data_IF_778017744588
#
_entry.id   IF_778017744588
#
_cell.length_a   1.000
_cell.length_b   1.000
_cell.length_c   1.000
_cell.angle_alpha   90.00
_cell.angle_beta   90.00
_cell.angle_gamma   90.00
#
_symmetry.space_group_name_H-M   'P 1'
#
loop_
_entity.id
_entity.type
_entity.pdbx_description
1 polymer ?
#
# COMPACT_ATOMS: atom_id res chain seq x y z
N UNK A 1 47.86 35.15 -42.44
CA UNK A 1 46.90 35.38 -41.65
C UNK A 1 47.09 33.58 -41.03
N UNK A 2 47.33 33.17 -40.17
CA UNK A 2 47.22 32.53 -39.26
C UNK A 2 47.17 32.23 -37.95
N UNK A 3 45.43 31.97 -37.88
CA UNK A 3 44.52 32.30 -36.90
C UNK A 3 45.36 30.48 -35.53
N UNK A 4 45.95 31.23 -35.03
CA UNK A 4 46.48 30.36 -33.44
C UNK A 4 45.53 30.12 -32.59
N UNK A 5 44.35 29.07 -33.07
CA UNK A 5 43.06 28.60 -32.04
C UNK A 5 43.83 28.02 -30.67
N UNK A 6 44.17 28.60 -29.50
CA UNK A 6 44.60 28.24 -28.27
C UNK A 6 43.59 27.21 -27.54
N UNK A 7 43.55 25.57 -28.00
CA UNK A 7 42.99 24.82 -26.88
C UNK A 7 43.53 25.14 -25.66
N UNK A 8 42.88 25.81 -24.63
CA UNK A 8 42.20 25.73 -23.40
C UNK A 8 41.81 24.43 -23.04
N UNK A 9 42.71 23.50 -22.41
CA UNK A 9 42.26 22.20 -21.61
C UNK A 9 42.14 22.48 -20.53
N UNK A 10 40.93 22.35 -19.89
CA UNK A 10 40.01 23.08 -18.45
C UNK A 10 40.35 21.93 -17.87
N UNK A 11 40.90 21.99 -16.64
CA UNK A 11 41.07 21.08 -15.44
C UNK A 11 40.55 20.21 -15.41
N UNK A 12 40.84 18.75 -15.35
CA UNK A 12 40.08 17.81 -15.19
C UNK A 12 39.50 17.71 -13.85
N UNK A 13 38.43 17.49 -13.39
CA UNK A 13 37.86 17.40 -12.34
C UNK A 13 38.36 16.14 -11.54
N UNK A 14 38.32 16.63 -10.56
CA UNK A 14 39.31 15.90 -9.23
C UNK A 14 38.96 14.18 -9.40
N UNK A 15 39.77 13.59 -9.93
CA UNK A 15 39.53 11.91 -9.80
C UNK A 15 38.64 11.38 -8.63
N UNK A 16 37.41 11.41 -8.97
CA UNK A 16 36.82 11.08 -7.48
C UNK A 16 36.26 9.34 -7.05
N UNK A 17 37.77 8.72 -7.25
CA UNK A 17 38.00 7.36 -7.33
C UNK A 17 39.40 7.08 -6.59
N UNK A 18 39.62 8.03 -5.65
CA UNK A 18 41.30 7.72 -5.21
C UNK A 18 40.86 6.32 -3.77
N UNK A 19 41.51 5.64 -3.51
CA UNK A 19 41.50 4.41 -3.07
C UNK A 19 41.22 4.84 -1.68
N UNK A 20 41.78 5.98 -0.80
CA UNK A 20 41.27 6.29 0.56
C UNK A 20 39.79 6.39 0.46
N UNK A 21 39.29 7.30 -0.38
CA UNK A 21 37.46 7.49 -0.34
C UNK A 21 37.14 6.45 -0.41
N UNK A 22 37.47 5.32 -1.73
CA UNK A 22 36.66 4.07 -1.48
C UNK A 22 36.70 3.46 -0.18
N UNK A 23 37.89 3.42 0.40
CA UNK A 23 38.17 2.25 1.69
C UNK A 23 37.49 3.30 2.46
N UNK A 24 37.27 4.18 2.96
CA UNK A 24 36.64 5.23 3.81
C UNK A 24 34.99 5.21 3.57
N UNK A 25 34.27 5.05 2.54
CA UNK A 25 33.24 4.63 1.79
C UNK A 25 32.60 3.04 2.41
N UNK A 26 33.76 2.67 2.38
CA UNK A 26 33.64 0.74 2.85
C UNK A 26 33.09 0.58 4.14
N UNK A 27 34.53 1.65 5.03
CA UNK A 27 34.50 1.58 6.46
C UNK A 27 33.16 2.10 6.88
N UNK A 28 32.40 2.89 6.50
CA UNK A 28 31.27 3.79 7.01
C UNK A 28 30.27 3.16 6.75
N UNK A 29 30.11 1.98 5.71
CA UNK A 29 28.61 1.27 5.49
C UNK A 29 29.21 0.13 6.12
N UNK A 30 30.16 -0.58 5.79
CA UNK A 30 30.39 -1.68 6.71
C UNK A 30 30.37 -1.88 8.17
N UNK A 31 31.15 -0.87 9.16
CA UNK A 31 31.37 -0.83 10.36
C UNK A 31 32.19 -1.36 10.80
N UNK A 32 31.81 -1.98 11.89
CA UNK A 32 32.86 -3.28 12.60
C UNK A 32 32.96 -4.68 11.94
N UNK A 33 32.13 -4.78 11.02
CA UNK A 33 32.52 -5.38 9.43
C UNK A 33 33.80 -5.27 8.11
N UNK A 34 34.13 -4.34 8.41
CA UNK A 34 35.40 -4.05 7.76
C UNK A 34 36.15 -4.62 8.12
N UNK A 35 36.96 -5.82 7.19
CA UNK A 35 38.23 -6.31 7.52
C UNK A 35 39.13 -5.57 6.49
N UNK A 36 39.97 -5.06 6.88
CA UNK A 36 41.00 -4.79 5.87
C UNK A 36 41.99 -5.27 4.93
N UNK A 37 42.43 -6.25 5.56
CA UNK A 37 43.24 -8.11 5.11
C UNK A 37 42.29 -8.39 3.85
N UNK A 38 40.80 -8.16 4.02
CA UNK A 38 40.22 -9.09 2.91
C UNK A 38 40.02 -8.00 2.03
N UNK A 39 40.01 -6.63 2.26
CA UNK A 39 39.58 -6.02 1.31
C UNK A 39 40.50 -4.86 0.40
N UNK A 40 41.73 -4.83 1.35
CA UNK A 40 43.04 -4.28 0.48
C UNK A 40 43.33 -5.37 -0.98
N UNK A 41 43.69 -6.21 -1.14
CA UNK A 41 43.75 -7.48 -2.25
C UNK A 41 42.91 -6.88 -2.94
N UNK A 42 41.51 -7.09 -3.36
CA UNK A 42 40.47 -6.72 -3.95
C UNK A 42 40.28 -5.41 -4.28
N UNK A 43 40.74 -4.36 -3.80
CA UNK A 43 40.45 -3.03 -3.94
C UNK A 43 42.43 -2.59 -5.09
N UNK A 44 42.99 -3.10 -4.50
CA UNK A 44 44.42 -3.17 -5.25
C UNK A 44 44.37 -3.92 -6.90
N UNK A 45 43.41 -4.94 -6.83
CA UNK A 45 43.67 -5.81 -7.72
C UNK A 45 42.45 -4.89 -8.51
N UNK A 46 41.37 -4.26 -8.46
CA UNK A 46 40.72 -3.55 -9.42
C UNK A 46 41.24 -2.19 -9.66
N UNK A 47 42.47 -1.51 -8.95
CA UNK A 47 42.78 -0.19 -9.25
C UNK A 47 43.90 -0.85 -10.38
N UNK A 48 44.86 -2.37 -10.05
CA UNK A 48 45.45 -2.47 -10.98
C UNK A 48 45.15 -3.00 -12.55
N UNK A 49 43.57 -2.98 -12.36
CA UNK A 49 42.88 -3.32 -13.71
C UNK A 49 41.73 -2.05 -14.41
N UNK A 50 42.46 -0.41 -13.77
CA UNK A 50 41.60 0.42 -13.79
C UNK A 50 41.47 0.87 -15.12
N UNK A 51 42.53 0.96 -16.42
CA UNK A 51 42.74 1.13 -17.81
C UNK A 51 42.50 0.11 -18.39
N UNK A 52 42.05 -1.31 -17.89
CA UNK A 52 42.39 -2.42 -19.21
C UNK A 52 40.90 -3.27 -18.52
N UNK A 53 39.34 -2.83 -19.09
CA UNK A 53 37.93 -3.49 -19.16
C UNK A 53 38.33 -5.55 -18.81
N UNK A 54 38.93 -6.02 -19.67
CA UNK A 54 39.29 -7.19 -19.99
C UNK A 54 39.93 -7.91 -18.69
N UNK A 55 40.88 -6.98 -18.17
CA UNK A 55 41.70 -7.59 -16.96
C UNK A 55 40.51 -6.84 -15.52
N UNK A 56 39.73 -5.89 -15.62
CA UNK A 56 38.85 -5.48 -14.64
C UNK A 56 37.75 -6.94 -14.48
N UNK A 57 37.54 -7.20 -15.70
CA UNK A 57 36.19 -8.60 -15.72
C UNK A 57 36.79 -9.54 -15.43
N UNK A 58 37.87 -9.90 -15.74
CA UNK A 58 38.28 -11.11 -14.97
C UNK A 58 38.86 -11.20 -13.53
N UNK A 59 38.91 -10.03 -13.20
CA UNK A 59 39.18 -9.68 -11.65
C UNK A 59 38.44 -9.94 -10.61
N UNK A 60 37.11 -9.48 -11.21
CA UNK A 60 35.70 -9.43 -11.02
C UNK A 60 35.23 -10.87 -10.74
N UNK A 61 35.57 -11.58 -12.19
CA UNK A 61 35.15 -13.26 -12.32
C UNK A 61 36.06 -14.22 -11.20
N UNK A 62 36.96 -13.35 -10.79
CA UNK A 62 38.04 -14.28 -9.92
C UNK A 62 37.89 -14.19 -8.52
N UNK A 63 36.77 -12.91 -8.17
CA UNK A 63 36.74 -12.42 -6.68
C UNK A 63 34.98 -12.96 -6.51
N UNK A 64 34.29 -12.67 -7.60
CA UNK A 64 32.81 -13.49 -7.09
C UNK A 64 32.53 -14.61 -6.55
N UNK A 65 33.54 -15.61 -6.84
CA UNK A 65 33.67 -16.77 -6.05
C UNK A 65 34.37 -16.68 -4.67
N UNK A 66 35.22 -15.49 -4.51
CA UNK A 66 35.63 -15.47 -2.87
C UNK A 66 35.20 -14.14 -2.06
N UNK A 67 34.08 -13.35 -2.87
CA UNK A 67 33.10 -12.34 -1.71
C UNK A 67 31.64 -13.13 -1.80
N UNK A 68 31.54 -14.02 -2.62
CA UNK A 68 30.30 -14.96 -2.22
C UNK A 68 30.56 -16.16 -1.31
N UNK A 69 30.01 -15.94 -0.28
CA UNK A 69 29.82 -17.37 0.88
C UNK A 69 28.62 -17.60 -0.49
N UNK A 70 28.60 -18.39 -1.52
CA UNK A 70 27.58 -19.07 -2.25
C UNK A 70 25.88 -19.07 -1.21
N UNK A 71 25.27 -17.53 -0.75
CA UNK A 71 24.01 -17.53 -0.59
C UNK A 71 22.85 -16.54 -1.61
N UNK A 72 23.68 -17.10 -3.05
CA UNK A 72 22.12 -16.70 -3.75
C UNK A 72 22.72 -17.47 -4.92
N UNK A 73 21.53 -18.83 -5.25
CA UNK A 73 21.80 -19.54 -6.29
C UNK A 73 22.72 -20.70 -6.20
N UNK A 74 22.30 -21.72 -5.85
CA UNK A 74 21.15 -22.73 -5.73
C UNK A 74 21.33 -23.90 -4.16
N UNK A 75 20.67 -24.40 -3.80
CA UNK A 75 20.60 -24.95 -2.75
C UNK A 75 21.28 -24.62 -1.05
N UNK A 76 20.66 -23.08 -0.62
CA UNK A 76 20.56 -23.01 0.01
C UNK A 76 19.36 -23.46 0.61
N UNK A 77 19.11 -24.46 1.97
CA UNK A 77 18.28 -25.44 2.68
C UNK A 77 17.25 -23.43 2.82
N UNK A 78 16.34 -23.84 2.06
CA UNK A 78 15.30 -22.66 2.52
C UNK A 78 15.53 -22.56 4.62
N UNK A 79 16.14 -21.67 5.02
CA UNK A 79 15.82 -21.42 6.20
C UNK A 79 14.45 -22.17 6.95
N UNK A 80 14.27 -23.16 7.84
CA UNK A 80 13.27 -23.73 7.85
C UNK A 80 11.95 -23.02 8.74
N UNK A 81 12.61 -21.55 9.53
CA UNK A 81 11.85 -20.40 9.84
C UNK A 81 10.99 -19.88 8.81
N UNK A 82 11.96 -19.98 7.42
CA UNK A 82 11.27 -19.10 6.89
C UNK A 82 10.40 -19.78 5.69
N UNK A 83 10.39 -21.05 5.50
CA UNK A 83 8.98 -21.81 5.14
C UNK A 83 8.01 -22.43 6.15
N UNK A 84 8.78 -22.31 7.47
CA UNK A 84 7.76 -22.11 8.47
C UNK A 84 6.59 -20.87 8.74
N UNK A 85 7.30 -19.21 8.15
CA UNK A 85 6.51 -18.58 8.05
C UNK A 85 6.07 -18.31 6.94
N UNK A 86 6.53 -18.33 5.67
CA UNK A 86 5.43 -18.72 4.24
C UNK A 86 4.42 -19.46 4.61
N UNK A 87 4.77 -21.01 5.22
CA UNK A 87 3.18 -21.32 5.76
C UNK A 87 2.09 -20.76 6.33
N UNK A 88 2.44 -20.48 7.60
CA UNK A 88 1.96 -19.72 8.63
C UNK A 88 1.24 -18.52 7.80
N UNK A 89 1.94 -17.38 7.21
CA UNK A 89 0.94 -16.07 6.21
C UNK A 89 0.23 -16.79 5.49
N UNK A 90 0.70 -17.77 4.40
CA UNK A 90 -0.65 -18.49 3.43
C UNK A 90 -2.14 -19.02 4.15
N UNK A 91 -1.53 -19.58 5.75
CA UNK A 91 -3.02 -20.03 6.27
C UNK A 91 -3.54 -19.18 7.12
N UNK A 92 -2.88 -17.67 7.61
CA UNK A 92 -3.94 -16.73 8.25
C UNK A 92 -4.04 -16.19 6.88
N UNK A 93 -3.94 -16.17 5.59
CA UNK A 93 -4.60 -15.20 4.11
C UNK A 93 -6.31 -16.51 4.13
N UNK A 94 -5.92 -17.76 4.35
CA UNK A 94 -6.81 -18.51 4.12
C UNK A 94 -7.89 -18.11 5.29
N UNK A 95 -7.39 -18.46 6.56
CA UNK A 95 -8.16 -17.98 7.49
C UNK A 95 -9.46 -16.55 7.27
N UNK A 96 -8.38 -15.47 6.76
CA UNK A 96 -8.45 -14.17 6.81
C UNK A 96 -10.04 -14.16 5.91
N UNK A 97 -10.03 -14.95 4.33
CA UNK A 97 -11.15 -15.42 3.41
C UNK A 97 -12.11 -16.26 3.99
N UNK A 98 -12.07 -17.31 4.82
CA UNK A 98 -13.04 -17.85 5.51
C UNK A 98 -14.21 -17.06 6.51
N UNK A 99 -13.03 -15.89 6.96
CA UNK A 99 -13.63 -15.09 7.83
C UNK A 99 -14.15 -13.81 6.61
N UNK A 100 -14.50 -13.82 5.73
CA UNK A 100 -14.84 -12.65 4.72
C UNK A 100 -13.74 -11.45 4.81
N UNK A 101 -12.79 -11.74 5.17
CA UNK A 101 -12.10 -10.10 5.66
C UNK A 101 -11.42 -9.96 4.39
N UNK A 102 -11.55 -10.90 3.39
CA UNK A 102 -10.52 -10.69 1.72
C UNK A 102 -11.92 -10.42 1.15
N UNK A 103 -12.13 -9.56 0.56
CA UNK A 103 -12.89 -9.49 -0.59
C UNK A 103 -12.28 -9.82 -2.23
N UNK A 104 -13.45 -10.43 -2.92
CA UNK A 104 -12.76 -10.75 -4.17
C UNK A 104 -11.74 -12.16 -4.27
N UNK A 105 -10.85 -12.76 -5.24
CA UNK A 105 -9.67 -13.46 -5.15
C UNK A 105 -8.47 -13.10 -4.35
N UNK A 106 -8.36 -14.32 -3.50
CA UNK A 106 -7.15 -14.15 -2.69
C UNK A 106 -5.80 -14.40 -3.10
N UNK A 107 -5.22 -13.22 -2.66
CA UNK A 107 -3.70 -13.08 -3.14
C UNK A 107 -3.08 -14.04 -3.00
N UNK A 108 -1.73 -13.76 -4.17
CA UNK A 108 -1.09 -14.75 -3.72
C UNK A 108 0.24 -14.62 -3.44
N UNK A 109 1.23 -14.93 -2.93
CA UNK A 109 2.34 -14.39 -1.84
C UNK A 109 3.11 -13.56 -2.24
N UNK A 110 3.73 -13.78 -3.64
CA UNK A 110 4.49 -13.24 -5.14
C UNK A 110 3.30 -11.72 -5.15
N UNK A 111 1.73 -11.75 -5.27
CA UNK A 111 1.16 -10.51 -5.25
C UNK A 111 1.22 -9.49 -4.15
N UNK A 112 1.28 -10.35 -2.66
CA UNK A 112 1.59 -9.77 -1.38
C UNK A 112 3.18 -9.32 -1.09
N UNK A 113 4.12 -10.01 -2.10
CA UNK A 113 5.87 -9.00 -1.78
C UNK A 113 5.96 -8.47 -2.89
N UNK A 114 5.45 -8.37 -4.17
CA UNK A 114 5.39 -7.64 -5.27
C UNK A 114 3.79 -6.94 -5.25
N UNK A 115 3.29 -6.06 -4.59
CA UNK A 115 1.95 -5.89 -4.73
C UNK A 115 2.01 -4.67 -6.18
N UNK A 116 0.86 -4.95 -6.67
CA UNK A 116 0.74 -4.20 -8.05
C UNK A 116 0.74 -2.56 -7.25
N UNK A 117 1.09 -1.97 -8.44
CA UNK A 117 1.34 -0.31 -7.99
C UNK A 117 -0.69 -0.03 -7.69
N UNK A 118 -0.60 1.21 -6.87
CA UNK A 118 -2.06 1.45 -6.13
C UNK A 118 -2.72 2.14 -7.43
N UNK A 119 -3.62 1.84 -7.95
CA UNK A 119 -4.54 2.48 -8.88
C UNK A 119 -5.25 3.91 -7.86
N UNK A 120 -5.28 5.03 -8.63
CA UNK A 120 -5.90 5.86 -8.33
C UNK A 120 -7.19 5.06 -8.92
N UNK A 121 -7.98 5.25 -8.27
CA UNK A 121 -9.65 4.85 -8.87
C UNK A 121 -10.69 6.33 -7.79
N UNK A 122 -11.31 6.55 -8.67
CA UNK A 122 -12.00 7.74 -8.57
C UNK A 122 -11.52 8.65 -8.60
N UNK A 123 -11.97 10.29 -8.57
CA UNK A 123 -11.48 11.61 -8.28
C UNK A 123 -12.73 11.62 -6.54
N UNK A 124 -11.20 12.02 -5.89
CA UNK A 124 -11.74 12.24 -4.58
C UNK A 124 -13.21 13.13 -4.51
N UNK A 125 -14.43 12.24 -4.35
CA UNK A 125 -15.59 12.85 -3.91
C UNK A 125 -15.59 13.96 -3.27
N UNK A 126 -14.79 14.25 -2.07
CA UNK A 126 -14.11 15.21 -1.10
C UNK A 126 -12.91 15.59 -1.77
N UNK A 127 -12.85 16.77 -2.70
CA UNK A 127 -11.06 17.20 -2.72
C UNK A 127 -11.47 18.44 -1.60
N UNK A 128 -11.26 18.44 0.10
CA UNK A 128 -11.26 18.93 0.90
C UNK A 128 -10.04 20.07 0.63
N UNK A 129 -10.15 21.19 0.40
CA UNK A 129 -9.13 22.31 0.02
C UNK A 129 -8.41 22.84 0.63
N UNK A 130 -8.96 22.99 1.97
CA UNK A 130 -8.29 23.28 3.27
C UNK A 130 -8.83 23.13 4.71
N UNK A 131 -8.16 22.90 5.65
CA UNK A 131 -9.02 22.56 6.75
C UNK A 131 -9.92 23.61 7.52
N UNK A 132 -9.83 24.68 7.14
CA UNK A 132 -10.29 25.60 7.07
C UNK A 132 -11.84 25.51 6.17
N UNK A 133 -11.97 24.66 5.13
CA UNK A 133 -13.05 23.80 4.39
C UNK A 133 -13.63 22.74 5.07
N UNK A 134 -13.12 21.83 5.32
CA UNK A 134 -13.45 20.68 6.21
C UNK A 134 -14.10 21.16 7.76
N UNK A 135 -13.70 22.54 8.47
CA UNK A 135 -14.22 22.84 9.78
C UNK A 135 -15.49 23.08 9.42
N UNK A 136 -15.77 24.09 8.18
CA UNK A 136 -16.92 24.69 7.69
C UNK A 136 -18.40 23.94 7.41
N UNK A 137 -17.84 22.74 6.64
CA UNK A 137 -18.57 21.31 6.01
C UNK A 137 -18.87 20.38 7.74
N UNK A 138 -17.89 20.31 8.74
CA UNK A 138 -18.67 19.53 9.68
C UNK A 138 -19.21 20.59 10.79
N UNK A 139 -19.03 21.88 10.80
CA UNK A 139 -20.53 22.11 11.31
C UNK A 139 -21.49 23.12 10.71
N UNK A 140 -21.82 22.83 9.61
CA UNK A 140 -22.58 22.64 8.62
C UNK A 140 -23.54 21.53 9.29
N UNK A 141 -22.97 20.48 9.20
CA UNK A 141 -23.79 19.43 9.26
C UNK A 141 -23.92 18.92 10.93
N UNK A 142 -23.41 18.97 11.66
CA UNK A 142 -23.60 19.56 13.43
C UNK A 142 -25.25 20.66 13.46
N UNK A 143 -25.16 21.69 12.43
CA UNK A 143 -26.13 22.29 12.91
C UNK A 143 -27.55 21.80 12.05
N UNK A 144 -27.39 21.30 10.82
CA UNK A 144 -27.85 20.63 10.14
C UNK A 144 -28.77 19.38 11.46
N UNK A 145 -27.83 18.47 12.06
CA UNK A 145 -28.22 17.71 12.64
C UNK A 145 -28.89 18.03 13.97
N UNK A 146 -28.47 19.63 14.39
CA UNK A 146 -29.47 20.16 15.71
C UNK A 146 -30.45 20.66 15.32
N UNK A 147 -30.55 21.01 14.37
CA UNK A 147 -32.01 21.80 13.62
C UNK A 147 -31.99 23.39 13.62
N UNK A 148 -30.51 23.80 13.68
CA UNK A 148 -30.20 25.30 13.78
C UNK A 148 -30.51 25.51 12.45
N UNK A 149 -30.09 24.63 11.34
CA UNK A 149 -30.52 24.68 10.29
C UNK A 149 -31.33 23.69 9.10
N UNK A 150 -32.11 24.58 8.44
CA UNK A 150 -33.16 23.25 7.92
C UNK A 150 -32.72 23.67 6.36
N UNK A 151 -32.72 22.52 5.62
CA UNK A 151 -32.21 22.24 4.91
C UNK A 151 -33.27 22.40 3.52
N UNK A 152 -33.63 23.29 2.54
CA UNK A 152 -34.03 24.02 1.59
C UNK A 152 -33.95 23.12 0.50
N UNK A 153 -34.67 22.06 0.15
CA UNK A 153 -34.87 21.56 -0.96
C UNK A 153 -35.16 22.59 -1.95
N UNK A 154 -34.18 22.79 -3.37
CA UNK A 154 -34.35 23.51 -4.43
C UNK A 154 -35.15 23.03 -5.33
N UNK A 155 -36.27 23.09 -5.00
CA UNK A 155 -37.12 22.55 -6.52
C UNK A 155 -37.06 23.09 -7.72
N UNK A 156 -36.30 22.41 -8.34
CA UNK A 156 -35.87 22.16 -9.75
C UNK A 156 -37.03 22.19 -10.08
N UNK A 157 -37.90 22.68 -10.82
CA UNK A 157 -39.50 22.37 -11.66
C UNK A 157 -38.90 22.52 -12.92
N UNK A 158 -39.16 20.98 -13.16
CA UNK A 158 -39.28 20.61 -14.42
C UNK A 158 -40.00 19.25 -14.29
N UNK A 159 -41.08 19.24 -15.38
CA UNK A 159 -42.09 18.40 -15.31
C UNK A 159 -41.80 16.64 -16.14
N UNK A 160 -42.00 16.21 -15.12
CA UNK A 160 -42.53 14.26 -15.64
C UNK A 160 -43.17 13.58 -14.86
N UNK A 161 -44.62 13.15 -15.34
CA UNK A 161 -45.62 12.64 -15.07
C UNK A 161 -45.16 11.14 -14.40
N UNK A 162 -45.00 10.93 -13.13
CA UNK A 162 -44.70 9.44 -12.06
C UNK A 162 -45.27 10.31 -10.94
N UNK A 163 -46.43 9.70 -10.81
CA UNK A 163 -47.07 9.26 -9.02
C UNK A 163 -46.46 8.12 -8.50
N UNK A 164 -45.34 9.06 -7.83
CA UNK A 164 -45.11 7.97 -6.61
C UNK A 164 -45.01 9.09 -5.43
N UNK A 165 -46.44 8.91 -5.29
CA UNK A 165 -47.20 10.12 -3.62
C UNK A 165 -46.45 9.02 -3.27
N UNK A 166 -45.83 10.39 -2.09
CA UNK A 166 -45.59 10.70 -0.69
C UNK A 166 -45.42 9.23 -0.04
N UNK A 167 -44.52 8.56 0.66
CA UNK A 167 -44.72 7.46 1.27
C UNK A 167 -45.43 7.90 2.40
N UNK A 168 -46.78 7.03 2.47
CA UNK A 168 -47.91 6.44 3.46
C UNK A 168 -47.38 6.52 4.63
N UNK A 169 -46.12 6.46 4.96
CA UNK A 169 -45.63 5.93 6.34
C UNK A 169 -44.23 6.79 6.39
N UNK A 170 -44.11 7.55 7.35
CA UNK A 170 -42.45 8.21 7.51
C UNK A 170 -41.61 6.88 8.23
N UNK A 171 -40.53 7.27 7.67
CA UNK A 171 -39.34 6.22 8.61
C UNK A 171 -39.18 5.65 9.59
N UNK A 172 -39.77 6.76 10.33
CA UNK A 172 -40.29 6.48 12.21
C UNK A 172 -41.59 5.65 12.56
N UNK A 173 -42.63 6.04 12.08
CA UNK A 173 -43.73 5.32 11.65
C UNK A 173 -43.69 3.80 11.21
N UNK A 174 -42.83 3.51 10.11
CA UNK A 174 -42.68 2.22 10.01
C UNK A 174 -41.81 1.15 10.93
N UNK A 175 -40.65 2.24 11.60
CA UNK A 175 -39.65 1.25 12.71
C UNK A 175 -41.10 1.28 14.01
N UNK A 176 -41.99 2.02 14.35
CA UNK A 176 -42.75 1.94 15.24
C UNK A 176 -43.90 0.40 14.93
N UNK A 177 -44.44 0.38 13.36
CA UNK A 177 -45.27 -0.62 12.80
C UNK A 177 -44.27 -1.98 13.43
N UNK A 178 -42.93 -1.80 13.29
CA UNK A 178 -42.27 -3.29 13.13
C UNK A 178 -42.25 -3.71 14.36
N UNK A 179 -41.71 -2.75 14.88
CA UNK A 179 -41.80 -2.91 16.85
C UNK A 179 -43.12 -4.15 17.17
N UNK A 180 -44.82 -2.77 17.10
CA UNK A 180 -45.47 -3.55 17.01
C UNK A 180 -45.55 -4.96 16.81
N UNK A 181 -45.32 -5.24 15.51
CA UNK A 181 -45.93 -7.05 15.17
C UNK A 181 -44.73 -7.40 15.51
N UNK A 182 -43.47 -7.46 15.52
CA UNK A 182 -42.50 -8.18 16.71
C UNK A 182 -42.99 -8.47 18.17
N UNK A 183 -43.64 -7.68 18.55
CA UNK A 183 -44.17 -7.89 20.10
C UNK A 183 -45.37 -9.14 19.92
N UNK A 184 -46.38 -8.32 18.42
CA UNK A 184 -47.72 -9.20 18.52
C UNK A 184 -46.94 -10.54 17.80
N UNK A 185 -46.10 -11.08 17.31
CA UNK A 185 -45.62 -12.43 16.69
C UNK A 185 -44.54 -13.11 17.99
N UNK A 186 -44.26 -12.42 18.87
CA UNK A 186 -43.80 -12.96 20.32
C UNK A 186 -45.15 -13.46 21.21
N UNK A 187 -46.38 -12.90 21.13
CA UNK A 187 -47.54 -13.60 22.01
C UNK A 187 -48.49 -14.48 21.43
N UNK A 188 -48.57 -14.14 19.96
CA UNK A 188 -49.63 -14.72 19.35
C UNK A 188 -49.08 -15.86 18.07
N UNK A 189 -47.80 -15.85 17.63
CA UNK A 189 -47.19 -15.72 16.31
C UNK A 189 -46.87 -17.54 16.74
N UNK A 190 -47.28 -18.37 15.63
CA UNK A 190 -47.02 -19.77 15.10
C UNK A 190 -45.08 -19.67 15.74
N UNK A 191 -44.53 -20.65 16.08
CA UNK A 191 -43.12 -20.17 15.94
C UNK A 191 -42.19 -20.58 14.78
N UNK A 192 -42.74 -20.87 13.62
CA UNK A 192 -41.55 -21.08 12.68
C UNK A 192 -41.61 -20.01 12.05
N UNK A 193 -43.31 -19.32 11.87
CA UNK A 193 -43.50 -18.29 11.30
C UNK A 193 -43.04 -17.04 11.44
N UNK A 194 -43.52 -16.96 12.94
CA UNK A 194 -43.21 -15.59 14.14
C UNK A 194 -41.33 -15.46 13.49
N UNK A 195 -40.64 -16.83 13.53
CA UNK A 195 -39.04 -16.88 13.57
C UNK A 195 -38.71 -15.86 12.60
N UNK A 196 -39.55 -16.84 11.10
CA UNK A 196 -38.43 -15.78 10.03
C UNK A 196 -39.19 -14.66 9.40
N UNK A 197 -40.41 -14.60 10.14
CA UNK A 197 -40.97 -12.60 9.75
C UNK A 197 -40.09 -11.64 11.04
N UNK A 198 -39.43 -12.34 12.22
CA UNK A 198 -38.59 -11.32 13.20
C UNK A 198 -37.50 -11.46 12.69
N UNK A 199 -36.73 -12.22 11.44
CA UNK A 199 -35.77 -12.50 11.37
C UNK A 199 -35.67 -10.80 10.19
N UNK A 200 -36.54 -10.78 9.48
CA UNK A 200 -36.42 -9.64 8.23
C UNK A 200 -37.24 -8.45 8.45
N UNK A 201 -37.71 -8.28 9.88
CA UNK A 201 -38.43 -7.59 11.08
C UNK A 201 -36.85 -6.62 11.42
N UNK A 202 -36.05 -7.25 11.57
CA UNK A 202 -34.79 -6.80 12.23
C UNK A 202 -33.84 -6.61 11.13
N UNK A 203 -34.10 -6.02 10.12
CA UNK A 203 -33.36 -6.30 8.72
C UNK A 203 -34.09 -4.64 8.17
N UNK A 204 -35.08 -3.96 9.17
CA UNK A 204 -35.13 -2.31 8.75
C UNK A 204 -34.95 -1.86 10.23
#
# INVERSE_FOLDING_TARGET
>A
MHVTVGMRAAPNAPNRYMLPSIEKALEELLGDGYIDGDWRPVLSAIMAAENDVNVALRVIEALTPKAIPTASSTQSTMPKELANAEKTLENRIIELKERNHIHGAVPTLEDLLNPAEEEEIGEPEYQFGSDEEIIEVARYQLAVERGEIQEIEEDEEDEDEGDEGEPLITSEQGIELCCKLEILCNMHGDVDISSELQTHLRCF
#
